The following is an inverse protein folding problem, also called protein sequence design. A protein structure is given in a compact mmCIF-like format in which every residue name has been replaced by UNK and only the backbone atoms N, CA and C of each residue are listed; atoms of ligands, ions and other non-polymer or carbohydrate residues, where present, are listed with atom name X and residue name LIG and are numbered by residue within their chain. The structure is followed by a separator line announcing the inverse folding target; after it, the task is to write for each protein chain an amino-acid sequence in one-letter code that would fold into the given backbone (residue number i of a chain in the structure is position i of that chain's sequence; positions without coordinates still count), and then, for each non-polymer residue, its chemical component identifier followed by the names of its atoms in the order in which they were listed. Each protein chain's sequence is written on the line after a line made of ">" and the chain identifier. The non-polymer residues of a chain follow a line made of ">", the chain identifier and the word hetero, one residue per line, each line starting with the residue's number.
data_IF_647595449674
#
_entry.id   IF_647595449674
#
_cell.length_a   1.000
_cell.length_b   1.000
_cell.length_c   1.000
_cell.angle_alpha   90.00
_cell.angle_beta   90.00
_cell.angle_gamma   90.00
#
_symmetry.space_group_name_H-M   'P 1'
#
loop_
_entity.id
_entity.type
_entity.pdbx_description
1 polymer ?
#
# COMPACT_ATOMS: atom_id res chain seq x y z
N UNK A 1 0.21 -37.77 -45.19
CA UNK A 1 1.33 -36.41 -44.79
C UNK A 1 0.99 -36.03 -43.49
N UNK A 2 1.47 -36.97 -42.51
CA UNK A 2 0.92 -36.10 -40.97
C UNK A 2 1.82 -34.71 -40.92
N UNK A 3 0.61 -34.14 -40.51
CA UNK A 3 1.16 -32.59 -39.92
C UNK A 3 0.47 -32.76 -38.35
N UNK A 4 1.16 -32.68 -37.41
CA UNK A 4 1.18 -32.68 -36.05
C UNK A 4 0.82 -31.21 -35.91
N UNK A 5 0.02 -30.86 -35.41
CA UNK A 5 -0.28 -29.41 -34.37
C UNK A 5 -0.99 -29.56 -33.10
N UNK A 6 0.17 -30.08 -32.61
CA UNK A 6 -0.32 -30.14 -31.28
C UNK A 6 -0.17 -28.87 -30.57
N UNK A 7 -0.45 -27.88 -30.37
CA UNK A 7 -0.74 -26.95 -29.72
C UNK A 7 -1.01 -27.03 -27.97
N UNK A 8 0.46 -27.53 -27.67
CA UNK A 8 0.38 -27.87 -26.41
C UNK A 8 0.36 -27.06 -24.96
N UNK A 9 -1.11 -26.11 -25.25
CA UNK A 9 -0.99 -24.98 -23.74
C UNK A 9 -1.16 -26.09 -22.93
N UNK A 10 0.55 -26.28 -22.05
CA UNK A 10 0.51 -26.28 -21.05
C UNK A 10 0.06 -25.23 -19.48
N UNK A 11 -1.52 -25.58 -19.81
CA UNK A 11 -2.26 -25.02 -18.32
C UNK A 11 -1.54 -25.14 -17.13
N UNK A 12 -0.37 -25.36 -16.62
CA UNK A 12 -0.20 -25.18 -15.02
C UNK A 12 -0.64 -24.94 -14.20
N UNK A 13 -1.88 -25.95 -13.66
CA UNK A 13 -2.87 -25.08 -13.00
C UNK A 13 -1.83 -25.06 -11.30
N UNK A 14 -1.29 -24.04 -11.56
CA UNK A 14 -0.98 -22.90 -10.06
C UNK A 14 -2.47 -23.24 -9.51
N UNK A 15 -3.04 -23.83 -8.17
CA UNK A 15 -3.86 -23.73 -7.29
C UNK A 15 -3.15 -22.23 -6.54
N UNK A 16 -2.93 -21.01 -7.08
CA UNK A 16 -2.97 -20.06 -6.30
C UNK A 16 -3.79 -18.81 -6.42
N UNK A 17 -4.58 -18.45 -5.02
CA UNK A 17 -5.37 -17.88 -4.63
C UNK A 17 -4.96 -16.47 -4.94
N UNK A 18 -5.50 -15.65 -5.93
CA UNK A 18 -4.98 -14.23 -5.94
C UNK A 18 -6.19 -13.27 -6.16
N UNK A 19 -6.02 -12.91 -5.30
CA UNK A 19 -7.10 -11.50 -4.86
C UNK A 19 -6.04 -10.44 -4.79
N UNK A 20 -5.90 -9.35 -5.85
CA UNK A 20 -4.87 -8.05 -6.26
C UNK A 20 -5.55 -6.60 -5.43
N UNK A 21 -4.98 -6.12 -4.46
CA UNK A 21 -5.13 -4.84 -3.80
C UNK A 21 -3.51 -4.39 -4.02
N UNK A 22 -3.47 -3.20 -4.63
CA UNK A 22 -1.87 -2.82 -4.69
C UNK A 22 -1.90 -1.85 -3.01
N UNK A 23 -0.30 -1.79 -2.58
CA UNK A 23 -0.08 -0.76 -1.67
C UNK A 23 0.82 0.32 -2.06
N UNK A 24 -0.05 1.83 -1.96
CA UNK A 24 0.59 2.64 -2.07
C UNK A 24 2.25 2.87 -2.09
N UNK A 25 2.37 3.27 -3.49
CA UNK A 25 4.13 3.67 -3.28
C UNK A 25 4.70 4.98 -2.27
N UNK A 26 3.65 5.59 -1.55
CA UNK A 26 3.66 6.75 -0.96
C UNK A 26 3.65 6.23 0.55
N UNK A 27 3.61 4.76 0.92
CA UNK A 27 3.96 4.26 2.21
C UNK A 27 5.80 3.83 2.31
N UNK A 28 6.65 4.70 2.26
CA UNK A 28 7.67 4.44 2.05
C UNK A 28 7.90 3.89 2.63
N UNK A 29 7.71 3.73 4.40
CA UNK A 29 8.47 3.06 5.20
C UNK A 29 8.07 1.40 5.25
N UNK A 30 7.04 1.17 4.56
CA UNK A 30 6.98 -0.23 4.24
C UNK A 30 8.18 -0.91 3.34
N UNK A 31 8.02 -0.14 2.37
CA UNK A 31 8.91 -0.26 1.37
C UNK A 31 10.14 -0.47 1.55
N UNK A 32 10.81 1.15 2.37
CA UNK A 32 12.57 0.77 3.08
C UNK A 32 12.39 -0.40 3.49
N UNK A 33 11.51 -0.93 4.68
CA UNK A 33 11.88 -1.67 5.41
C UNK A 33 11.83 -3.07 4.96
N UNK A 34 11.19 -3.10 3.86
CA UNK A 34 11.29 -4.47 2.83
C UNK A 34 12.55 -4.73 1.89
N UNK A 35 13.07 -3.54 1.57
CA UNK A 35 14.50 -3.18 0.83
C UNK A 35 15.64 -3.46 1.91
N UNK A 36 15.54 -2.89 3.71
CA UNK A 36 16.35 -3.05 4.19
C UNK A 36 16.27 -4.73 4.03
N UNK A 37 14.86 -5.20 4.59
CA UNK A 37 15.38 -7.15 4.95
C UNK A 37 15.92 -7.92 3.58
N UNK A 38 15.40 -7.33 2.53
CA UNK A 38 16.31 -7.68 1.35
C UNK A 38 17.94 -7.34 1.21
N UNK A 39 18.41 -6.59 2.02
CA UNK A 39 19.46 -6.15 2.03
C UNK A 39 20.65 -7.46 2.63
N UNK A 40 19.86 -7.31 4.19
CA UNK A 40 20.42 -8.56 4.89
C UNK A 40 19.94 -9.93 4.16
N UNK A 41 19.64 -10.30 3.23
CA UNK A 41 19.32 -11.42 2.81
C UNK A 41 18.06 -12.39 3.07
N UNK A 42 17.17 -11.90 4.35
CA UNK A 42 16.53 -12.23 4.94
C UNK A 42 15.36 -12.67 4.13
N UNK A 43 15.09 -12.00 3.11
CA UNK A 43 14.05 -12.09 1.97
C UNK A 43 14.55 -11.96 0.84
N UNK A 44 13.97 -12.35 -0.53
CA UNK A 44 14.55 -12.23 -1.65
C UNK A 44 12.71 -11.24 -2.38
N UNK A 45 13.22 -10.18 -3.20
CA UNK A 45 12.16 -9.03 -3.83
C UNK A 45 13.23 -8.73 -5.11
N UNK A 46 11.90 -8.51 -6.20
CA UNK A 46 12.13 -7.35 -7.07
C UNK A 46 11.79 -6.28 -7.33
N UNK A 47 12.55 -5.26 -6.79
CA UNK A 47 12.61 -3.65 -5.99
C UNK A 47 12.07 -2.81 -7.37
N UNK A 48 12.05 -3.68 -8.45
CA UNK A 48 12.57 -2.37 -10.18
C UNK A 48 10.91 -2.26 -10.21
N UNK A 49 10.00 -2.90 -9.59
CA UNK A 49 8.34 -2.44 -10.23
C UNK A 49 7.53 -2.48 -8.98
N UNK A 50 7.03 -1.62 -8.52
CA UNK A 50 6.08 -0.80 -7.55
C UNK A 50 5.07 -0.54 -8.27
N UNK A 51 3.52 -0.59 -7.44
CA UNK A 51 3.24 -1.01 -6.35
C UNK A 51 3.83 -2.43 -5.85
N UNK A 52 3.92 -2.94 -4.88
CA UNK A 52 3.66 -3.77 -5.04
C UNK A 52 2.40 -4.43 -4.09
N UNK A 53 1.69 -5.83 -4.41
CA UNK A 53 0.38 -6.27 -3.95
C UNK A 53 0.53 -6.56 -2.29
N UNK A 54 -0.74 -6.28 -1.19
CA UNK A 54 -0.63 -6.48 -0.02
C UNK A 54 -0.36 -7.80 0.62
N UNK A 55 -1.30 -8.40 -0.68
CA UNK A 55 -0.94 -10.16 -0.57
C UNK A 55 0.79 -10.43 -0.33
N UNK A 56 1.56 -10.11 -1.84
CA UNK A 56 2.97 -9.91 -1.62
C UNK A 56 4.04 -9.83 -0.55
N UNK A 57 3.56 -8.79 -0.18
CA UNK A 57 3.90 -7.63 1.54
C UNK A 57 3.73 -8.44 2.63
N UNK A 58 2.77 -8.99 2.75
CA UNK A 58 2.07 -10.24 3.33
C UNK A 58 2.64 -11.80 3.27
N UNK A 59 2.83 -11.76 2.75
CA UNK A 59 3.84 -13.29 2.14
C UNK A 59 5.49 -12.90 2.85
N UNK A 60 6.10 -11.63 2.21
CA UNK A 60 7.51 -11.58 2.43
C UNK A 60 7.77 -11.34 4.07
N UNK A 61 6.66 -10.66 4.67
CA UNK A 61 6.65 -10.73 6.20
C UNK A 61 6.74 -11.52 6.98
N UNK A 62 5.91 -12.52 6.34
CA UNK A 62 5.86 -13.92 7.08
C UNK A 62 7.10 -14.57 6.79
N UNK A 63 7.30 -14.93 5.60
CA UNK A 63 9.04 -15.05 5.13
C UNK A 63 10.38 -14.65 5.98
N UNK A 64 10.36 -13.14 6.29
CA UNK A 64 10.98 -12.55 7.27
C UNK A 64 10.93 -13.01 8.52
N UNK A 65 9.80 -13.40 9.39
CA UNK A 65 9.35 -13.63 10.51
C UNK A 65 9.83 -15.18 11.03
N UNK A 66 9.94 -16.05 10.21
CA UNK A 66 10.01 -17.19 9.93
C UNK A 66 11.46 -17.43 10.45
N UNK A 67 12.73 -16.64 10.50
CA UNK A 67 13.89 -15.82 10.08
C UNK A 67 14.26 -15.38 11.82
N UNK A 68 13.16 -15.32 12.72
CA UNK A 68 13.51 -14.41 13.92
C UNK A 68 14.33 -14.34 14.65
N UNK A 69 15.01 -15.26 14.34
CA UNK A 69 16.37 -14.93 15.40
C UNK A 69 17.53 -14.30 15.14
N UNK A 70 17.44 -14.53 13.42
CA UNK A 70 18.42 -13.18 12.89
C UNK A 70 18.00 -12.20 12.71
N UNK A 71 16.54 -11.16 13.02
CA UNK A 71 16.04 -9.88 13.37
C UNK A 71 16.87 -9.41 14.71
N UNK A 72 17.14 -8.25 14.67
CA UNK A 72 17.22 -7.09 15.41
C UNK A 72 15.97 -6.81 16.34
N UNK A 73 16.11 -6.05 17.35
CA UNK A 73 14.94 -6.47 18.64
C UNK A 73 14.26 -4.93 17.56
N UNK A 74 14.86 -3.95 16.92
CA UNK A 74 14.18 -2.98 16.06
C UNK A 74 12.73 -3.75 15.29
N UNK A 75 13.49 -4.62 13.99
CA UNK A 75 13.07 -5.21 12.90
C UNK A 75 11.90 -6.14 13.12
N UNK A 76 11.89 -6.94 14.52
CA UNK A 76 11.15 -7.74 15.63
C UNK A 76 9.69 -7.12 15.71
N UNK A 77 10.02 -5.73 16.47
CA UNK A 77 8.91 -4.86 16.89
C UNK A 77 8.16 -4.51 15.08
N UNK A 78 8.81 -4.23 14.04
CA UNK A 78 8.47 -3.51 13.05
C UNK A 78 7.97 -4.48 12.19
N UNK A 79 8.25 -5.55 12.19
CA UNK A 79 7.43 -6.96 11.43
C UNK A 79 6.14 -7.28 12.16
N UNK A 80 6.18 -7.07 13.66
CA UNK A 80 5.04 -7.20 14.08
C UNK A 80 3.81 -6.30 14.24
N UNK A 81 4.31 -4.92 14.08
CA UNK A 81 3.48 -3.82 13.55
C UNK A 81 3.20 -3.60 12.59
N UNK A 82 3.84 -4.49 11.41
CA UNK A 82 2.73 -4.09 9.48
C UNK A 82 2.03 -5.81 10.19
N UNK A 83 2.54 -7.06 10.65
CA UNK A 83 1.74 -7.69 10.26
C UNK A 83 0.26 -7.78 11.16
N UNK A 84 0.35 -6.57 11.47
CA UNK A 84 -0.75 -6.04 12.08
C UNK A 84 -1.93 -5.26 11.01
N UNK A 85 -0.88 -4.18 10.51
CA UNK A 85 -1.21 -4.05 8.88
C UNK A 85 -2.17 -4.56 7.97
N UNK A 86 -1.47 -5.88 7.49
CA UNK A 86 -1.40 -6.78 6.76
C UNK A 86 -2.32 -7.64 7.24
N UNK A 87 -3.33 -8.12 8.09
CA UNK A 87 -3.40 -9.16 9.09
C UNK A 87 -4.48 -9.71 8.02
N UNK A 88 -5.87 -8.78 7.36
CA UNK A 88 -6.50 -9.31 6.15
C UNK A 88 -5.87 -10.67 5.44
N UNK A 89 -4.64 -10.30 5.14
CA UNK A 89 -3.79 -11.04 4.02
C UNK A 89 -3.41 -12.72 4.72
N UNK A 90 -2.64 -12.00 5.97
CA UNK A 90 -2.26 -13.19 6.43
C UNK A 90 -3.53 -14.02 7.28
N UNK A 91 -4.67 -13.94 8.01
CA UNK A 91 -5.53 -14.65 8.71
C UNK A 91 -7.18 -14.53 8.29
N UNK A 92 -7.88 -15.46 8.03
CA UNK A 92 -9.22 -15.64 8.04
C UNK A 92 -10.07 -14.84 9.06
N UNK A 93 -9.63 -14.02 9.96
CA UNK A 93 -10.54 -13.69 10.86
C UNK A 93 -10.45 -11.97 11.30
N UNK A 94 -11.00 -11.42 12.57
CA UNK A 94 -10.55 -10.03 12.37
C UNK A 94 -10.78 -10.39 14.19
N UNK A 95 -10.29 -11.66 15.00
CA UNK A 95 -9.73 -12.16 16.27
C UNK A 95 -8.72 -11.46 16.13
N UNK A 96 -8.04 -10.91 17.82
CA UNK A 96 -6.64 -10.36 17.78
C UNK A 96 -5.94 -9.28 17.24
N UNK A 97 -6.60 -8.40 16.38
CA UNK A 97 -6.70 -6.50 16.89
C UNK A 97 -6.80 -5.92 17.64
N UNK A 98 -5.81 -5.65 18.03
CA UNK A 98 -5.35 -4.47 19.17
C UNK A 98 -4.19 -3.76 18.93
N UNK A 99 -3.51 -2.62 19.62
CA UNK A 99 -5.00 -2.32 21.04
C UNK A 99 -6.18 -1.68 20.63
N UNK A 100 -6.98 -1.66 21.16
CA UNK A 100 -8.48 -0.81 21.46
C UNK A 100 -9.09 -1.60 20.09
N UNK A 101 -9.70 -3.08 20.33
CA UNK A 101 -11.00 -3.79 19.88
C UNK A 101 -12.52 -3.52 20.84
N UNK A 102 -12.88 -2.18 20.07
CA UNK A 102 -14.02 -2.39 20.77
C UNK A 102 -15.51 -3.23 20.27
N UNK A 103 -14.71 -4.00 19.31
CA UNK A 103 -15.84 -5.45 19.29
C UNK A 103 -15.15 -6.95 19.23
N UNK A 104 -14.07 -7.03 20.61
CA UNK A 104 -13.40 -8.35 21.24
C UNK A 104 -14.07 -9.45 20.55
N UNK A 105 -15.58 -9.55 20.78
CA UNK A 105 -16.49 -10.38 21.05
C UNK A 105 -16.54 -10.79 19.65
N UNK A 106 -16.67 -10.06 18.54
CA UNK A 106 -16.78 -10.52 17.30
C UNK A 106 -15.75 -11.06 16.49
N UNK A 107 -16.21 -12.13 15.82
CA UNK A 107 -14.90 -12.40 14.80
C UNK A 107 -14.65 -11.95 13.40
N UNK A 108 -15.42 -11.04 12.94
CA UNK A 108 -16.06 -10.54 11.85
C UNK A 108 -15.60 -8.76 11.89
N UNK A 109 -15.40 -8.61 12.83
CA UNK A 109 -15.47 -7.01 12.85
C UNK A 109 -14.90 -6.59 14.22
N UNK A 110 -13.83 -5.92 13.70
CA UNK A 110 -12.45 -5.11 14.82
C UNK A 110 -12.16 -3.79 14.47
N UNK A 111 -11.45 -3.29 15.56
CA UNK A 111 -11.18 -2.09 15.66
C UNK A 111 -9.77 -2.12 15.95
N UNK A 112 -8.99 -1.51 15.55
CA UNK A 112 -7.81 -1.19 15.94
C UNK A 112 -7.03 0.45 16.18
N UNK A 113 -5.83 0.98 16.59
CA UNK A 113 -5.53 2.34 17.04
C UNK A 113 -4.06 2.26 16.23
N UNK A 114 -3.26 1.04 15.94
CA UNK A 114 -2.25 0.93 15.72
C UNK A 114 -2.01 -0.49 14.78
N UNK A 115 -2.23 -0.22 13.65
CA UNK A 115 -2.89 0.95 12.64
C UNK A 115 -4.51 1.28 13.27
N UNK A 116 -4.39 2.74 12.85
CA UNK A 116 -5.85 3.30 13.00
C UNK A 116 -6.73 2.63 11.78
N UNK A 117 -7.90 1.80 12.26
CA UNK A 117 -8.58 0.84 11.35
C UNK A 117 -9.82 0.48 11.92
N UNK A 118 -11.23 0.46 10.61
CA UNK A 118 -11.94 -0.29 11.12
C UNK A 118 -12.15 -1.47 9.99
N UNK A 119 -12.19 -2.43 10.68
CA UNK A 119 -12.17 -3.77 9.74
C UNK A 119 -13.01 -4.88 9.72
N UNK A 120 -13.84 -5.25 9.04
CA UNK A 120 -14.43 -6.46 8.67
C UNK A 120 -13.92 -7.46 7.62
N UNK A 121 -14.37 -8.54 7.94
CA UNK A 121 -13.93 -10.00 7.31
C UNK A 121 -15.00 -11.28 7.97
N UNK A 122 -15.34 -11.70 6.74
CA UNK A 122 -16.21 -13.21 6.62
C UNK A 122 -15.61 -13.71 5.42
N UNK A 123 -16.67 -14.68 5.30
CA UNK A 123 -16.07 -16.34 4.19
C UNK A 123 -16.23 -15.60 2.33
N UNK A 124 -16.53 -14.38 2.50
CA UNK A 124 -17.34 -13.72 1.17
C UNK A 124 -16.02 -12.36 1.23
N UNK A 125 -16.44 -11.61 2.27
CA UNK A 125 -15.99 -10.28 1.86
C UNK A 125 -14.84 -9.82 2.80
N UNK A 126 -14.09 -9.17 2.79
CA UNK A 126 -13.30 -8.49 3.62
C UNK A 126 -13.28 -7.26 3.37
N UNK A 127 -12.85 -6.47 3.72
CA UNK A 127 -12.40 -4.54 3.63
C UNK A 127 -12.10 -4.26 5.21
N UNK A 128 -10.77 -2.99 4.77
CA UNK A 128 -10.52 -2.03 5.80
C UNK A 128 -10.40 -0.90 5.25
N UNK A 129 -11.20 0.08 6.34
CA UNK A 129 -11.17 1.24 6.26
C UNK A 129 -9.96 2.25 7.65
N UNK A 130 -9.09 3.04 6.80
CA UNK A 130 -8.07 3.81 7.62
C UNK A 130 -8.79 5.59 7.00
N UNK A 131 -8.40 6.27 8.57
CA UNK A 131 -8.46 7.42 8.89
C UNK A 131 -6.85 7.91 7.61
N UNK A 132 -7.17 9.40 6.64
CA UNK A 132 -5.77 9.64 6.55
C UNK A 132 -5.32 11.28 7.22
N UNK A 133 -4.64 11.20 8.17
CA UNK A 133 -3.96 12.72 8.34
C UNK A 133 -2.50 12.62 7.96
N UNK A 134 -1.94 14.44 8.13
CA UNK A 134 -1.01 14.76 8.12
C UNK A 134 -0.10 16.47 8.23
N UNK A 135 0.50 16.35 8.95
CA UNK A 135 1.18 17.64 9.00
C UNK A 135 2.63 17.91 8.62
N UNK A 136 2.83 18.56 7.56
CA UNK A 136 4.49 19.03 7.60
C UNK A 136 4.94 20.59 7.64
N UNK A 137 6.02 20.60 8.11
CA UNK A 137 6.17 22.25 9.12
C UNK A 137 7.78 22.54 7.84
N UNK A 138 7.60 24.03 7.72
CA UNK A 138 9.00 23.77 6.96
C UNK A 138 9.03 25.07 7.41
N UNK A 139 10.53 25.14 7.78
CA UNK A 139 10.96 26.38 8.63
C UNK A 139 12.77 26.96 7.80
N UNK A 140 13.06 28.48 7.96
CA UNK A 140 13.88 28.52 7.00
C UNK A 140 14.46 30.40 7.46
N UNK A 141 15.25 30.72 7.55
CA UNK A 141 15.59 32.14 7.89
C UNK A 141 14.46 32.93 7.99
N UNK A 142 13.96 33.12 6.89
CA UNK A 142 13.16 34.43 6.49
C UNK A 142 11.36 33.76 6.41
N UNK A 143 10.86 32.81 6.39
CA UNK A 143 9.87 32.01 6.61
C UNK A 143 9.43 30.57 7.21
N UNK A 144 7.94 30.30 7.48
CA UNK A 144 7.81 29.24 7.48
C UNK A 144 6.22 28.69 6.46
N UNK A 145 6.55 27.64 6.25
CA UNK A 145 5.29 26.82 5.52
C UNK A 145 5.04 25.79 6.38
N UNK A 146 3.92 25.31 5.88
CA UNK A 146 3.26 24.13 6.19
C UNK A 146 2.21 23.53 5.20
N UNK A 147 2.47 22.00 5.23
CA UNK A 147 1.70 21.20 4.14
C UNK A 147 0.45 20.28 5.36
N UNK A 148 -0.71 20.76 4.94
CA UNK A 148 -1.30 19.22 5.80
C UNK A 148 -1.85 18.70 4.97
N UNK A 149 -2.79 17.33 5.60
CA UNK A 149 -3.37 16.41 4.36
C UNK A 149 -3.96 15.83 5.18
N UNK A 150 -6.08 15.90 4.95
CA UNK A 150 -7.11 14.77 5.58
C UNK A 150 -7.59 14.05 4.91
N UNK A 151 -8.09 12.97 5.21
CA UNK A 151 -9.13 11.92 4.27
C UNK A 151 -8.59 10.89 4.77
N UNK A 152 -9.48 9.74 4.01
CA UNK A 152 -9.45 8.21 4.25
C UNK A 152 -9.53 6.96 3.51
N UNK A 153 -8.89 6.22 3.28
CA UNK A 153 -8.23 5.19 2.62
C UNK A 153 -9.54 3.63 2.84
N UNK A 154 -9.81 3.00 1.79
CA UNK A 154 -10.74 1.84 1.96
C UNK A 154 -9.69 1.04 1.13
N UNK A 155 -9.60 -0.29 1.43
CA UNK A 155 -9.69 -1.40 0.50
C UNK A 155 -10.34 -2.78 0.70
N UNK A 156 -10.36 -3.61 0.19
CA UNK A 156 -11.43 -4.80 0.31
C UNK A 156 -11.10 -5.68 -0.65
N UNK A 157 -11.90 -7.02 -0.34
CA UNK A 157 -11.86 -8.28 -1.58
C UNK A 157 -13.07 -8.87 -1.27
N UNK A 158 -13.17 -9.10 -2.97
CA UNK A 158 -14.96 -10.29 -2.91
C UNK A 158 -14.15 -11.60 -3.41
N UNK A 159 -14.36 -12.50 -2.57
CA UNK A 159 -13.97 -13.91 -2.40
C UNK A 159 -12.53 -14.03 -2.38
N UNK A 160 -12.14 -14.74 -3.57
CA UNK A 160 -10.55 -14.89 -3.61
C UNK A 160 -10.33 -14.32 -5.32
N UNK A 161 -11.31 -13.70 -5.73
CA UNK A 161 -10.84 -13.15 -6.86
C UNK A 161 -11.15 -11.57 -7.72
N UNK A 162 -11.83 -10.93 -6.71
CA UNK A 162 -11.38 -9.49 -6.60
C UNK A 162 -11.15 -8.72 -5.68
N UNK A 163 -10.50 -7.47 -6.23
CA UNK A 163 -9.60 -6.71 -4.91
C UNK A 163 -10.23 -4.77 -5.58
N UNK A 164 -10.41 -4.54 -4.56
CA UNK A 164 -10.59 -2.98 -4.97
C UNK A 164 -9.97 -2.20 -3.68
N UNK A 165 -9.29 -1.10 -4.29
CA UNK A 165 -9.05 0.43 -2.63
C UNK A 165 -9.67 1.49 -3.50
N UNK A 166 -9.25 2.38 -2.55
CA UNK A 166 -9.77 3.93 -2.87
C UNK A 166 -8.63 4.74 -2.26
N UNK A 167 -8.34 5.97 -2.15
CA UNK A 167 -7.48 6.65 -1.13
C UNK A 167 -8.10 7.97 -1.75
N UNK A 168 -8.18 9.27 -0.59
CA UNK A 168 -9.55 9.81 -1.09
C UNK A 168 -8.21 10.90 0.24
N UNK A 169 -7.56 12.09 -0.55
CA UNK A 169 -7.24 12.66 0.37
C UNK A 169 -7.50 14.70 -0.36
N UNK A 170 -7.69 15.69 0.89
CA UNK A 170 -7.49 17.05 0.21
C UNK A 170 -6.21 17.31 1.54
N UNK A 171 -5.58 18.29 0.64
CA UNK A 171 -4.45 19.17 1.14
C UNK A 171 -4.26 20.50 0.65
N UNK A 172 -4.14 21.11 1.82
CA UNK A 172 -3.77 22.27 1.94
C UNK A 172 -2.41 22.84 2.23
N UNK A 173 -1.46 23.39 1.17
CA UNK A 173 -0.47 24.21 1.41
C UNK A 173 -0.84 25.59 1.79
N UNK A 174 0.00 26.31 2.80
CA UNK A 174 -0.23 27.70 2.71
C UNK A 174 0.55 28.62 1.79
N UNK A 175 2.00 28.24 1.32
CA UNK A 175 2.57 28.61 0.86
C UNK A 175 2.52 27.72 -0.50
N UNK A 176 3.02 28.05 -1.69
CA UNK A 176 2.85 27.23 -2.98
C UNK A 176 4.59 26.51 -2.61
N UNK A 177 4.30 25.27 -2.70
CA UNK A 177 5.34 24.78 -2.41
C UNK A 177 5.98 23.76 -3.78
N UNK A 178 4.84 23.13 -4.51
CA UNK A 178 4.53 22.84 -6.08
C UNK A 178 4.41 23.75 -7.07
N UNK A 179 5.49 24.06 -8.43
CA UNK A 179 5.17 24.64 -9.10
C UNK A 179 6.01 23.94 -10.35
N UNK A 180 5.44 24.49 -11.78
CA UNK A 180 6.36 23.56 -12.69
C UNK A 180 7.26 24.52 -13.10
N UNK A 181 7.78 25.63 -12.30
CA UNK A 181 9.35 25.72 -12.25
C UNK A 181 10.26 25.71 -11.00
N UNK A 182 9.55 24.82 -10.29
CA UNK A 182 10.41 24.42 -8.80
C UNK A 182 10.78 22.97 -9.16
N UNK A 183 12.19 23.31 -8.83
CA UNK A 183 13.07 22.09 -8.83
C UNK A 183 12.80 21.26 -7.48
N UNK A 184 12.03 20.75 -7.48
CA UNK A 184 11.43 19.70 -5.90
C UNK A 184 11.09 17.90 -6.31
N UNK A 185 10.53 17.19 -5.58
CA UNK A 185 10.10 15.38 -6.31
C UNK A 185 8.77 15.65 -5.89
N UNK A 186 8.38 17.20 -5.48
CA UNK A 186 6.37 16.80 -5.36
C UNK A 186 5.88 16.51 -6.62
N UNK A 187 4.63 15.49 -6.29
CA UNK A 187 4.09 14.97 -7.26
C UNK A 187 2.92 16.26 -7.80
N UNK A 188 2.89 16.25 -9.23
CA UNK A 188 1.75 17.25 -9.80
C UNK A 188 0.58 17.34 -9.22
N UNK A 189 -0.44 18.33 -8.67
CA UNK A 189 -1.52 18.28 -7.97
C UNK A 189 -2.75 19.06 -8.73
N UNK A 190 -3.93 18.71 -8.96
CA UNK A 190 -4.54 19.91 -9.76
C UNK A 190 -5.11 20.34 -8.73
N UNK A 191 -4.34 21.98 -8.80
CA UNK A 191 -4.63 22.87 -7.83
C UNK A 191 -6.07 23.58 -7.99
N UNK A 192 -6.57 23.71 -7.15
CA UNK A 192 -7.88 24.78 -6.82
C UNK A 192 -7.75 26.06 -6.57
N UNK A 193 -6.82 27.01 -6.29
CA UNK A 193 -6.60 28.01 -5.69
C UNK A 193 -6.45 27.56 -4.12
N UNK A 194 -6.45 28.65 -3.62
CA UNK A 194 -6.92 29.20 -1.76
C UNK A 194 -6.80 30.54 -2.02
N UNK A 195 -8.08 31.03 -1.37
CA UNK A 195 -8.90 32.41 -1.12
C UNK A 195 -7.57 33.23 0.17
N UNK A 196 -6.95 32.63 0.42
CA UNK A 196 -6.13 33.01 1.61
C UNK A 196 -4.12 32.76 1.28
N UNK A 197 -4.20 32.40 0.35
CA UNK A 197 -2.60 32.35 -0.12
C UNK A 197 -2.21 30.92 -0.25
N UNK A 198 -1.23 30.52 -0.97
CA UNK A 198 -0.60 29.00 -1.48
C UNK A 198 -1.44 28.07 -2.32
N UNK A 199 -2.31 26.60 -1.81
CA UNK A 199 -2.29 25.79 -3.10
C UNK A 199 -3.23 24.90 -2.02
N UNK A 200 -5.21 24.83 -2.54
CA UNK A 200 -5.42 23.51 -2.26
C UNK A 200 -5.56 22.62 -3.29
N UNK A 201 -5.63 21.09 -2.88
CA UNK A 201 -5.89 20.72 -4.24
C UNK A 201 -6.24 19.05 -3.54
N UNK A 202 -6.94 18.34 -4.40
CA UNK A 202 -7.49 17.19 -3.88
C UNK A 202 -6.63 15.88 -4.32
N UNK A 203 -6.52 14.64 -3.80
CA UNK A 203 -5.97 13.27 -4.56
C UNK A 203 -7.36 12.14 -4.85
N UNK A 204 -7.10 11.81 -5.70
CA UNK A 204 -8.06 10.60 -5.70
C UNK A 204 -7.05 9.25 -6.20
N UNK A 205 -7.14 8.20 -5.78
CA UNK A 205 -6.31 7.17 -6.16
C UNK A 205 -7.36 6.22 -5.53
N UNK A 206 -6.96 4.76 -6.44
CA UNK A 206 -7.63 3.12 -6.61
C UNK A 206 -7.53 2.85 -7.27
N UNK A 207 -8.17 2.00 -7.27
CA UNK A 207 -8.19 0.92 -8.21
C UNK A 207 -9.24 -0.69 -7.84
N UNK A 208 -9.43 -1.24 -9.05
CA UNK A 208 -10.68 -2.33 -8.79
C UNK A 208 -9.67 -3.47 -9.71
N UNK A 209 -9.53 -4.82 -9.40
CA UNK A 209 -8.97 -5.87 -10.10
C UNK A 209 -9.80 -7.13 -9.96
N UNK A 210 -9.66 -7.83 -11.24
CA UNK A 210 -9.85 -9.11 -11.40
C UNK A 210 -8.76 -10.08 -11.45
N UNK A 211 -8.77 -11.22 -10.64
CA UNK A 211 -7.61 -12.05 -10.51
C UNK A 211 -7.81 -13.45 -10.29
N UNK A 212 -7.34 -14.22 -11.29
CA UNK A 212 -6.94 -15.89 -10.97
C UNK A 212 -5.41 -16.07 -10.92
N UNK A 213 -5.15 -17.18 -11.01
CA UNK A 213 -3.98 -18.27 -10.60
C UNK A 213 -2.94 -17.87 -11.26
N UNK A 214 -2.75 -17.65 -12.44
CA UNK A 214 -1.86 -17.11 -13.35
C UNK A 214 -1.68 -15.79 -13.86
N UNK A 215 -2.34 -14.90 -12.89
CA UNK A 215 -2.92 -13.64 -13.60
C UNK A 215 -3.68 -12.47 -12.60
N UNK A 216 -3.60 -11.53 -13.53
CA UNK A 216 -4.92 -10.61 -12.77
C UNK A 216 -5.14 -9.06 -13.92
N UNK A 217 -6.13 -8.72 -14.13
CA UNK A 217 -6.48 -7.71 -14.60
C UNK A 217 -7.36 -6.86 -14.15
N UNK A 218 -6.95 -4.97 -14.33
CA UNK A 218 -8.13 -4.19 -13.62
C UNK A 218 -7.77 -2.97 -14.14
N UNK A 219 -8.42 -1.65 -13.58
CA UNK A 219 -8.14 -0.37 -14.38
C UNK A 219 -7.54 0.16 -12.53
N UNK A 220 -6.77 0.86 -12.60
CA UNK A 220 -6.01 1.24 -11.96
C UNK A 220 -5.82 2.88 -12.12
N UNK A 221 -6.27 3.80 -11.20
CA UNK A 221 -5.71 5.21 -11.39
C UNK A 221 -4.86 5.17 -9.58
N UNK A 222 -3.00 4.97 -9.61
CA UNK A 222 -2.61 5.48 -8.75
C UNK A 222 -1.15 5.32 -9.36
N UNK A 223 0.16 5.62 -8.67
CA UNK A 223 0.90 6.05 -9.07
C UNK A 223 1.93 5.06 -9.08
N UNK A 224 2.79 4.81 -10.07
CA UNK A 224 3.30 3.36 -10.11
C UNK A 224 4.88 3.68 -10.41
N UNK A 225 6.08 3.32 -9.73
CA UNK A 225 7.35 3.21 -10.10
C UNK A 225 8.13 1.97 -10.96
N UNK A 226 8.60 2.48 -12.09
CA UNK A 226 9.87 1.84 -12.66
C UNK A 226 11.19 1.84 -12.80
N UNK A 227 11.71 1.31 -11.94
CA UNK A 227 13.27 1.72 -11.37
C UNK A 227 13.30 1.29 -9.74
N UNK A 228 15.02 0.83 -9.70
CA UNK A 228 15.26 1.22 -8.57
C UNK A 228 15.90 2.31 -8.69
N UNK A 229 15.59 3.21 -7.56
CA UNK A 229 15.87 4.35 -7.27
C UNK A 229 15.66 4.88 -5.81
N UNK A 230 16.42 6.16 -5.34
CA UNK A 230 16.03 6.98 -3.85
C UNK A 230 15.21 8.62 -4.00
N UNK A 231 15.57 8.68 -5.28
CA UNK A 231 15.45 9.72 -5.82
C UNK A 231 14.65 10.69 -6.98
N UNK A 232 13.47 9.69 -7.49
CA UNK A 232 12.91 9.26 -8.57
C UNK A 232 13.92 8.14 -9.64
N UNK A 233 13.08 7.59 -10.63
CA UNK A 233 13.17 6.69 -11.31
C UNK A 233 13.70 7.40 -12.42
N UNK A 234 14.18 6.50 -13.62
CA UNK A 234 14.16 7.49 -14.87
C UNK A 234 13.71 6.52 -15.77
N UNK A 235 12.08 6.01 -15.53
CA UNK A 235 11.05 5.23 -16.07
C UNK A 235 10.06 5.52 -15.77
N UNK A 236 9.54 5.53 -14.61
CA UNK A 236 8.40 5.91 -13.85
C UNK A 236 8.55 6.49 -12.37
N UNK A 237 8.58 7.24 -11.91
CA UNK A 237 8.64 8.05 -10.81
C UNK A 237 7.70 7.99 -9.68
N UNK A 238 6.72 7.34 -9.77
CA UNK A 238 5.30 7.38 -9.06
C UNK A 238 4.54 8.14 -10.04
#
# INVERSE_FOLDING_TARGET
>A
MKKLTLLLFIFISFNLSSQIVYESVHRTNIYDFLDELANEKLISINSVVKPYSRMFIAEKLQEAYEQKDQLSKRQKEEIEFYMKDYRLELVYNTTGMKPLNIFPKKDNLATSLNPMAVTYRDSLVAFSLRPIYGLEYFINANESAFHRWGGAEMFGYISKNFGAWTSLRDNHENITMTDPGYFNQRHGSPVKGSQNGGIDYSEARGGAMASWSWGAIGVVKDYVVFGNNYNGSNILSG
#
